data_IF_993553575644
#
_entry.id   IF_993553575644
#
_cell.length_a   1.000
_cell.length_b   1.000
_cell.length_c   1.000
_cell.angle_alpha   90.00
_cell.angle_beta   90.00
_cell.angle_gamma   90.00
#
_symmetry.space_group_name_H-M   'P 1'
#
loop_
_entity.id
_entity.type
_entity.pdbx_description
1 polymer ?
#
# COMPACT_ATOMS: atom_id res chain seq x y z
N UNK A 1 10.12 2.25 1.46
CA UNK A 1 10.40 3.64 1.46
C UNK A 1 10.63 4.30 2.77
N UNK A 2 12.36 4.86 2.81
CA UNK A 2 13.30 5.30 3.92
C UNK A 2 13.37 6.61 3.88
N UNK A 3 13.29 7.48 4.79
CA UNK A 3 13.79 8.33 4.73
C UNK A 3 15.60 8.92 4.95
N UNK A 4 16.31 7.45 5.80
CA UNK A 4 17.54 7.83 6.80
C UNK A 4 18.04 6.47 5.27
N UNK A 5 17.51 5.47 4.89
CA UNK A 5 18.04 4.40 4.02
C UNK A 5 17.83 3.53 5.34
N UNK A 6 18.47 2.42 4.87
CA UNK A 6 18.39 0.84 5.37
C UNK A 6 19.65 0.58 5.63
N UNK A 7 19.98 -0.54 6.63
CA UNK A 7 21.49 -0.91 6.64
C UNK A 7 21.34 -2.35 6.13
N UNK A 8 22.35 -2.81 5.59
CA UNK A 8 22.99 -3.81 4.30
C UNK A 8 22.55 -5.12 5.02
N UNK A 9 22.29 -4.92 6.07
CA UNK A 9 22.05 -6.71 6.44
C UNK A 9 20.85 -6.50 7.45
N UNK A 10 19.66 -6.08 7.09
CA UNK A 10 18.35 -6.26 6.87
C UNK A 10 17.97 -7.05 5.96
N UNK A 11 17.77 -8.37 6.50
CA UNK A 11 17.13 -9.62 5.57
C UNK A 11 16.60 -9.47 4.26
N UNK A 12 15.82 -8.20 4.15
CA UNK A 12 15.11 -7.87 3.00
C UNK A 12 16.24 -8.24 1.83
N UNK A 13 17.37 -7.59 2.27
CA UNK A 13 18.39 -7.91 1.19
C UNK A 13 18.81 -9.41 0.88
N UNK A 14 18.59 -9.84 1.66
CA UNK A 14 18.94 -11.43 1.57
C UNK A 14 18.16 -11.94 0.96
N UNK A 15 17.19 -11.57 -0.65
CA UNK A 15 16.08 -12.32 -0.65
C UNK A 15 16.49 -12.65 -2.38
N UNK A 16 16.21 -13.66 -2.92
CA UNK A 16 16.37 -13.34 -4.73
C UNK A 16 15.35 -12.55 -5.35
N UNK A 17 14.57 -11.96 -4.45
CA UNK A 17 13.84 -10.63 -5.43
C UNK A 17 15.11 -9.53 -5.43
N UNK A 18 14.59 -8.85 -6.40
CA UNK A 18 15.54 -7.29 -6.32
C UNK A 18 14.84 -6.50 -5.68
N UNK A 19 15.53 -5.51 -4.72
CA UNK A 19 15.35 -5.14 -3.71
C UNK A 19 15.20 -3.55 -4.48
N UNK A 20 14.69 -2.72 -4.08
CA UNK A 20 15.29 -0.71 -4.42
C UNK A 20 14.52 -0.31 -3.29
N UNK A 21 15.31 0.75 -2.88
CA UNK A 21 15.31 1.56 -1.27
C UNK A 21 15.12 3.11 -1.98
N UNK A 22 13.89 3.57 -1.62
CA UNK A 22 13.50 4.55 -1.88
C UNK A 22 14.08 5.88 -0.63
N UNK A 23 15.19 6.51 -0.85
CA UNK A 23 15.22 7.35 0.22
C UNK A 23 15.20 9.04 0.05
N UNK A 24 15.86 9.77 0.26
CA UNK A 24 16.12 11.13 0.40
C UNK A 24 17.03 11.47 -0.53
N UNK A 25 17.59 11.11 -1.09
CA UNK A 25 18.23 10.78 -2.59
C UNK A 25 17.47 10.86 -3.54
N UNK A 26 16.48 9.80 -4.09
CA UNK A 26 15.83 9.67 -5.05
C UNK A 26 14.29 10.17 -4.61
N UNK A 27 13.99 10.68 -3.19
CA UNK A 27 12.75 10.70 -2.94
C UNK A 27 12.51 12.19 -2.61
N UNK A 28 11.88 13.19 -2.73
CA UNK A 28 12.04 14.52 -2.01
C UNK A 28 10.40 14.71 -0.43
N UNK A 29 10.62 14.34 0.29
CA UNK A 29 9.94 14.18 1.41
C UNK A 29 9.36 15.31 1.70
N UNK A 30 9.21 16.28 1.49
CA UNK A 30 8.59 17.89 1.69
C UNK A 30 7.80 17.87 0.93
N UNK A 31 7.90 16.99 -0.57
CA UNK A 31 6.37 17.23 -1.82
C UNK A 31 5.77 16.22 -1.46
N UNK A 32 4.84 15.80 -2.52
CA UNK A 32 3.98 15.17 -2.67
C UNK A 32 4.65 13.78 -3.00
N UNK A 33 4.97 12.65 -2.25
CA UNK A 33 5.68 11.91 -2.24
C UNK A 33 5.00 10.67 -2.99
N UNK A 34 3.26 10.47 -3.25
CA UNK A 34 2.78 9.42 -4.04
C UNK A 34 3.34 9.64 -5.68
N UNK A 35 3.02 10.88 -5.81
CA UNK A 35 3.66 11.43 -7.10
C UNK A 35 4.48 10.84 -7.32
N UNK A 36 6.12 11.18 -6.89
CA UNK A 36 7.06 10.65 -6.98
C UNK A 36 7.24 8.99 -7.22
N UNK A 37 6.84 8.61 -6.24
CA UNK A 37 7.01 7.15 -6.38
C UNK A 37 6.32 6.30 -7.64
N UNK A 38 4.81 6.83 -7.84
CA UNK A 38 4.31 6.56 -8.89
C UNK A 38 5.02 6.85 -10.29
N UNK A 39 5.58 7.99 -10.43
CA UNK A 39 6.22 8.38 -11.34
C UNK A 39 7.88 7.55 -11.90
N UNK A 40 8.57 7.79 -10.47
CA UNK A 40 9.44 6.51 -10.78
C UNK A 40 9.30 4.93 -11.12
N UNK A 41 7.94 4.70 -10.58
CA UNK A 41 7.83 3.03 -11.07
C UNK A 41 7.30 3.11 -12.40
N UNK A 42 6.68 4.14 -13.02
CA UNK A 42 6.14 4.11 -14.10
C UNK A 42 8.08 4.55 -14.94
N UNK A 43 8.99 5.19 -15.21
CA UNK A 43 10.15 5.30 -15.34
C UNK A 43 10.32 3.82 -15.13
N UNK A 44 10.22 3.14 -14.23
CA UNK A 44 11.17 1.95 -14.92
C UNK A 44 10.32 0.64 -15.25
N UNK A 45 9.11 1.36 -15.81
CA UNK A 45 8.10 0.07 -16.74
C UNK A 45 7.63 -0.65 -15.19
N UNK A 46 7.12 -0.32 -14.29
CA UNK A 46 6.30 -1.17 -14.02
C UNK A 46 4.75 -0.87 -13.76
N UNK A 47 4.21 -1.75 -13.89
CA UNK A 47 3.11 -1.74 -14.81
C UNK A 47 1.77 -1.29 -13.27
N UNK A 48 2.11 -2.65 -11.82
CA UNK A 48 0.76 -2.66 -10.94
C UNK A 48 1.86 -2.48 -9.47
N UNK A 49 1.50 -2.42 -8.94
CA UNK A 49 2.10 -2.00 -7.37
C UNK A 49 1.14 -2.30 -6.76
N UNK A 50 1.51 -3.39 -5.51
CA UNK A 50 0.72 -3.37 -4.07
C UNK A 50 0.94 -2.51 -3.05
N UNK A 51 0.82 -1.78 -2.35
CA UNK A 51 1.08 -0.89 -1.58
C UNK A 51 0.44 -1.21 -0.28
N UNK A 52 1.60 -2.20 0.37
CA UNK A 52 1.43 -2.32 2.09
C UNK A 52 2.18 -1.67 2.66
N UNK A 53 2.13 -1.60 4.30
CA UNK A 53 2.96 -0.50 4.88
C UNK A 53 2.08 -0.34 6.49
N UNK A 54 2.67 0.81 7.08
CA UNK A 54 2.13 1.19 7.97
C UNK A 54 0.31 2.14 7.56
N UNK A 55 -0.04 2.86 8.43
CA UNK A 55 -0.93 3.48 7.96
C UNK A 55 -0.86 4.60 7.29
N UNK A 56 0.66 5.30 7.71
CA UNK A 56 1.26 6.54 6.92
C UNK A 56 1.27 6.45 5.64
N UNK A 57 2.11 5.46 4.78
CA UNK A 57 1.84 5.05 3.68
C UNK A 57 1.06 4.95 3.56
N UNK A 58 -0.26 3.93 3.69
CA UNK A 58 -1.56 3.58 2.82
C UNK A 58 -2.47 4.88 2.86
N UNK A 59 -2.72 5.44 3.93
CA UNK A 59 -3.14 6.96 3.79
C UNK A 59 -2.98 7.88 3.10
N UNK A 60 -1.20 8.12 2.61
CA UNK A 60 -0.95 9.39 1.43
C UNK A 60 -1.43 8.68 0.03
N UNK A 61 -1.38 7.44 -0.19
CA UNK A 61 -1.62 6.62 -1.16
C UNK A 61 -3.37 7.10 -1.51
N UNK A 62 -4.24 6.89 -0.52
CA UNK A 62 -5.47 6.99 -0.05
C UNK A 62 -6.08 8.47 -0.39
N UNK A 63 -5.59 9.05 0.08
CA UNK A 63 -5.79 10.96 0.07
C UNK A 63 -5.24 11.39 -1.35
N UNK A 64 -4.02 10.83 -1.50
CA UNK A 64 -3.84 11.46 -3.01
C UNK A 64 -4.67 10.77 -4.06
N UNK A 65 -6.13 10.01 -4.09
CA UNK A 65 -6.14 8.90 -5.09
C UNK A 65 -6.18 8.62 -5.73
N UNK A 66 -4.49 7.95 -5.80
CA UNK A 66 -3.68 7.03 -6.67
C UNK A 66 -3.92 5.53 -5.79
N UNK A 67 -4.87 4.96 -6.24
CA UNK A 67 -5.33 3.67 -6.15
C UNK A 67 -6.59 3.37 -7.26
N UNK A 68 -6.52 2.09 -7.03
CA UNK A 68 -7.49 0.84 -7.99
C UNK A 68 -8.27 0.18 -7.23
N UNK A 69 -7.23 -0.53 -6.32
CA UNK A 69 -8.44 -1.30 -5.83
C UNK A 69 -7.79 -1.57 -3.96
N UNK A 70 -8.37 -1.82 -3.22
CA UNK A 70 -8.19 -1.77 -1.88
C UNK A 70 -8.73 -2.86 -1.23
N UNK A 71 -8.20 -3.97 -1.04
CA UNK A 71 -8.48 -4.91 -0.13
C UNK A 71 -8.19 -5.07 1.54
N UNK A 72 -8.90 -4.87 2.34
CA UNK A 72 -8.77 -5.76 3.62
C UNK A 72 -9.28 -6.61 4.47
N UNK A 73 -8.09 -7.67 5.04
CA UNK A 73 -8.49 -8.49 5.67
C UNK A 73 -9.35 -8.06 7.54
N UNK A 74 -10.29 -8.36 7.50
CA UNK A 74 -10.63 -7.99 9.16
C UNK A 74 -11.16 -9.46 9.72
N UNK A 75 -10.49 -9.86 10.92
CA UNK A 75 -10.58 -10.93 11.81
C UNK A 75 -11.05 -10.38 12.84
N UNK A 76 -11.83 -11.18 13.23
CA UNK A 76 -12.49 -11.40 14.76
C UNK A 76 -11.89 -10.94 16.02
N UNK A 77 -10.06 -11.20 16.13
CA UNK A 77 -9.65 -10.69 16.68
C UNK A 77 -9.44 -9.20 16.83
N UNK A 78 -9.49 -8.34 17.99
CA UNK A 78 -9.36 -6.68 18.66
C UNK A 78 -7.68 -7.24 19.34
N UNK A 79 -7.01 -6.17 18.46
CA UNK A 79 -5.98 -5.95 18.93
C UNK A 79 -6.48 -4.85 19.93
N UNK A 80 -6.10 -4.54 21.77
CA UNK A 80 -5.72 -3.77 22.33
C UNK A 80 -4.98 -2.36 22.02
N UNK A 81 -3.86 -2.79 21.79
CA UNK A 81 -3.16 -1.81 21.43
C UNK A 81 -2.63 -1.92 20.07
N UNK A 82 -2.18 -1.14 19.25
CA UNK A 82 -1.89 -1.02 17.86
C UNK A 82 -1.78 0.68 17.21
N UNK A 83 -1.58 0.70 15.92
CA UNK A 83 -1.72 2.25 15.33
C UNK A 83 -3.18 1.95 14.32
N UNK A 84 -4.32 2.33 14.60
CA UNK A 84 -5.48 2.10 13.70
C UNK A 84 -5.13 2.77 12.24
N UNK A 85 -5.76 1.07 11.65
CA UNK A 85 -5.76 1.40 9.78
C UNK A 85 -6.32 2.66 9.18
N UNK A 86 -6.07 2.93 8.08
CA UNK A 86 -6.52 3.96 7.51
C UNK A 86 -7.63 3.94 7.37
N UNK A 87 -8.76 5.14 7.36
CA UNK A 87 -10.15 5.11 7.50
C UNK A 87 -10.21 5.49 5.83
N UNK A 88 -11.57 4.59 5.77
CA UNK A 88 -12.16 3.99 4.50
C UNK A 88 -13.50 4.66 4.18
N UNK A 89 -13.88 5.78 3.52
CA UNK A 89 -15.00 6.26 4.09
C UNK A 89 -16.45 5.58 2.68
N UNK A 90 -15.66 4.62 1.81
CA UNK A 90 -16.38 3.65 0.61
C UNK A 90 -17.25 3.08 1.26
N UNK A 91 -18.62 2.16 0.68
CA UNK A 91 -18.72 1.39 0.36
C UNK A 91 -18.12 0.03 0.18
N UNK A 92 -17.90 -1.30 1.26
CA UNK A 92 -16.96 -2.70 0.30
C UNK A 92 -17.99 -2.78 -1.20
N UNK A 93 -17.41 -2.83 -2.12
CA UNK A 93 -17.84 -3.41 -3.37
C UNK A 93 -18.29 -5.60 -3.69
N UNK A 94 -17.76 -5.91 -2.48
CA UNK A 94 -17.80 -7.09 -2.05
C UNK A 94 -16.99 -7.88 -0.71
N UNK A 95 -17.94 -8.20 -0.73
CA UNK A 95 -17.25 -9.13 0.71
C UNK A 95 -17.51 -10.73 0.34
N UNK A 96 -16.28 -11.30 1.09
CA UNK A 96 -15.90 -12.93 0.72
C UNK A 96 -15.62 -13.13 1.96
N UNK A 97 -16.14 -14.34 2.88
CA UNK A 97 -16.20 -14.68 4.04
C UNK A 97 -14.72 -15.78 3.72
N UNK A 98 -13.82 -15.88 4.45
CA UNK A 98 -12.38 -17.09 4.59
C UNK A 98 -12.39 -17.59 5.94
N UNK A 99 -12.74 -18.48 5.97
CA UNK A 99 -12.44 -19.07 7.27
C UNK A 99 -13.48 -18.17 8.46
N UNK A 100 -12.88 -17.74 9.81
CA UNK A 100 -13.29 -16.79 10.53
C UNK A 100 -12.94 -15.18 10.23
N UNK A 101 -12.53 -15.20 8.59
CA UNK A 101 -12.12 -13.94 8.23
C UNK A 101 -13.41 -13.25 7.62
N UNK A 102 -12.78 -12.05 7.00
CA UNK A 102 -13.34 -11.01 6.12
C UNK A 102 -12.66 -10.20 5.61
N UNK A 103 -12.66 -10.23 3.92
CA UNK A 103 -12.02 -9.81 2.73
C UNK A 103 -13.07 -8.99 2.39
N UNK A 104 -12.94 -7.80 2.21
CA UNK A 104 -13.63 -6.64 2.07
C UNK A 104 -12.58 -5.86 0.81
N UNK A 105 -13.23 -5.75 -0.41
CA UNK A 105 -13.25 -5.30 -1.51
C UNK A 105 -13.21 -3.65 -1.83
N UNK A 106 -12.47 -2.82 -2.28
CA UNK A 106 -13.46 -1.48 -2.79
C UNK A 106 -12.14 -1.29 -3.81
N UNK A 107 -13.35 -0.48 -4.88
CA UNK A 107 -12.84 0.13 -6.10
C UNK A 107 -12.66 1.72 -5.92
N UNK A 108 -11.79 2.06 -6.65
CA UNK A 108 -11.84 3.46 -6.88
C UNK A 108 -12.85 4.05 -8.31
N UNK A 109 -13.75 5.09 -7.77
CA UNK A 109 -14.51 5.86 -9.01
C UNK A 109 -14.15 5.25 -10.16
N UNK A 110 -14.67 4.35 -10.96
CA UNK A 110 -14.47 4.10 -12.18
C UNK A 110 -13.57 3.03 -12.45
N UNK A 111 -12.66 2.30 -11.48
CA UNK A 111 -12.39 1.06 -12.36
C UNK A 111 -13.36 0.02 -11.56
N UNK A 112 -13.41 -0.52 -12.78
CA UNK A 112 -13.96 -2.14 -12.88
C UNK A 112 -13.18 -2.96 -12.78
N UNK A 113 -12.96 -3.94 -12.04
CA UNK A 113 -12.46 -5.06 -12.09
C UNK A 113 -12.73 -6.58 -12.82
N UNK A 114 -11.68 -6.44 -13.13
CA UNK A 114 -11.89 -8.22 -14.17
C UNK A 114 -12.13 -8.73 -13.37
N UNK A 115 -12.61 -10.24 -12.78
CA UNK A 115 -13.07 -11.09 -12.02
C UNK A 115 -11.75 -11.37 -11.74
N UNK A 116 -11.80 -11.53 -10.46
CA UNK A 116 -10.58 -12.38 -9.93
C UNK A 116 -11.63 -13.35 -9.41
#
# INVERSE_FOLDING_TARGET
>A
LSKKGLKKDYKIFNQDSKVTVLNDKEIDFDKNIVTQICDKLYHDKILSVIIEGGNKTLSNFINSNMWDEIRIFKTQEILRDGIKGPNIKLKAKRKIEIENNILEYYSNNGVTFSSI
#
